data_IF_467380240391
#
_entry.id   IF_467380240391
#
_cell.length_a   1.000
_cell.length_b   1.000
_cell.length_c   1.000
_cell.angle_alpha   90.00
_cell.angle_beta   90.00
_cell.angle_gamma   90.00
#
_symmetry.space_group_name_H-M   'P 1'
#
loop_
_entity.id
_entity.type
_entity.pdbx_description
1 polymer ?
#
# COMPACT_ATOMS: atom_id res chain seq x y z
N UNK A 1 -8.80 6.99 14.96
CA UNK A 1 -9.72 6.72 14.03
C UNK A 1 -9.28 5.13 13.86
N UNK A 2 -10.19 4.12 13.51
CA UNK A 2 -10.33 2.57 13.29
C UNK A 2 -10.68 2.58 11.90
N UNK A 3 -9.34 1.75 11.15
CA UNK A 3 -10.27 1.33 9.95
C UNK A 3 -10.33 -0.07 10.05
N UNK A 4 -12.18 -0.09 10.41
CA UNK A 4 -12.26 -1.43 10.72
C UNK A 4 -13.15 -2.43 9.13
N UNK A 5 -13.10 -1.47 7.85
CA UNK A 5 -13.09 -2.27 6.86
C UNK A 5 -12.49 -1.28 5.67
N UNK A 6 -12.67 -2.16 4.16
CA UNK A 6 -12.17 -1.91 3.25
C UNK A 6 -12.78 -0.84 2.76
N UNK A 7 -14.05 -0.95 2.58
CA UNK A 7 -15.49 -0.23 2.38
C UNK A 7 -15.04 1.41 2.82
N UNK A 8 -13.94 1.34 3.90
CA UNK A 8 -13.89 3.08 4.49
C UNK A 8 -12.62 2.95 3.63
N UNK A 9 -11.66 2.50 2.65
CA UNK A 9 -11.00 2.73 1.88
C UNK A 9 -10.85 2.80 0.32
N UNK A 10 -11.07 4.28 -0.07
CA UNK A 10 -10.79 4.47 -1.83
C UNK A 10 -9.22 4.58 -1.78
N UNK A 11 -9.84 2.90 -2.23
CA UNK A 11 -8.05 2.69 -2.93
C UNK A 11 -7.47 3.31 -3.87
N UNK A 12 -8.64 3.96 -4.76
CA UNK A 12 -7.57 4.92 -6.25
C UNK A 12 -7.27 6.17 -5.85
N UNK A 13 -8.01 6.68 -4.19
CA UNK A 13 -7.63 8.32 -3.60
C UNK A 13 -6.25 7.65 -2.99
N UNK A 14 -5.66 6.88 -1.92
CA UNK A 14 -4.90 6.25 -0.98
C UNK A 14 -3.75 5.83 -2.39
N UNK A 15 -3.91 5.06 -3.47
CA UNK A 15 -2.86 5.19 -4.30
C UNK A 15 -2.67 6.23 -4.93
N UNK A 16 -3.11 7.32 -5.26
CA UNK A 16 -3.20 8.82 -5.78
C UNK A 16 -1.98 9.31 -4.72
N UNK A 17 -2.33 9.34 -3.46
CA UNK A 17 -1.99 10.59 -2.86
C UNK A 17 -0.95 9.91 -2.65
N UNK A 18 -0.57 8.57 -1.84
CA UNK A 18 1.10 7.87 -2.28
C UNK A 18 1.74 8.28 -3.28
N UNK A 19 1.34 8.13 -4.43
CA UNK A 19 2.20 8.58 -5.78
C UNK A 19 2.67 10.12 -5.82
N UNK A 20 1.80 11.42 -5.32
CA UNK A 20 1.91 12.42 -5.10
C UNK A 20 2.42 12.82 -4.05
N UNK A 21 2.94 11.76 -2.28
CA UNK A 21 3.61 12.14 -1.56
C UNK A 21 5.09 11.74 -1.54
N UNK A 22 5.01 10.57 -2.62
CA UNK A 22 6.27 9.93 -2.34
C UNK A 22 7.49 9.95 -3.94
N UNK A 23 6.34 10.48 -4.60
CA UNK A 23 7.31 10.87 -5.94
C UNK A 23 7.15 8.99 -6.72
N UNK A 24 6.94 7.81 -6.39
CA UNK A 24 7.04 7.05 -6.61
C UNK A 24 5.79 6.54 -7.45
N UNK A 25 5.78 5.62 -8.69
CA UNK A 25 4.52 5.00 -9.69
C UNK A 25 3.82 4.20 -9.23
N UNK A 26 2.45 3.80 -8.82
CA UNK A 26 2.02 2.30 -8.11
C UNK A 26 1.00 2.17 -9.59
N UNK A 27 1.41 0.62 -9.51
CA UNK A 27 0.05 -0.14 -10.48
C UNK A 27 -1.08 0.31 -10.26
N UNK A 28 -2.17 0.68 -11.69
CA UNK A 28 -3.41 0.85 -11.27
C UNK A 28 -4.17 -0.59 -11.14
N UNK A 29 -3.87 -1.69 -11.60
CA UNK A 29 -4.32 -2.92 -11.50
C UNK A 29 -3.94 -3.66 -9.94
N UNK A 30 -5.52 -3.78 -9.89
CA UNK A 30 -5.19 -4.24 -8.02
C UNK A 30 -5.99 -6.07 -8.23
N UNK A 31 -5.26 -6.89 -7.57
CA UNK A 31 -5.31 -8.25 -8.08
C UNK A 31 -5.53 -8.74 -6.75
N UNK A 32 -5.50 -8.28 -5.62
CA UNK A 32 -6.13 -8.51 -4.38
C UNK A 32 -5.52 -7.73 -3.26
N UNK A 33 -6.76 -7.21 -2.64
CA UNK A 33 -6.65 -6.96 -1.23
C UNK A 33 -6.66 -7.49 0.14
N UNK A 34 -6.39 -6.88 0.81
CA UNK A 34 -6.52 -7.90 2.36
C UNK A 34 -6.41 -6.33 3.46
N UNK A 35 -7.29 -6.58 4.83
CA UNK A 35 -7.21 -5.74 5.68
C UNK A 35 -7.33 -6.55 6.94
N UNK A 36 -5.94 -6.67 7.95
CA UNK A 36 -6.19 -7.15 9.48
C UNK A 36 -6.54 -5.61 10.26
N UNK A 37 -7.86 -5.43 10.34
CA UNK A 37 -8.33 -4.22 11.13
C UNK A 37 -7.89 -4.41 12.78
N UNK A 38 -7.71 -5.70 12.95
CA UNK A 38 -6.94 -6.20 14.54
C UNK A 38 -5.38 -5.74 14.88
N UNK A 39 -5.02 -5.54 13.59
CA UNK A 39 -3.66 -5.08 13.39
C UNK A 39 -3.09 -3.77 12.81
N UNK A 40 -4.20 -3.13 12.06
CA UNK A 40 -4.31 -2.09 11.52
C UNK A 40 -3.31 -2.03 10.54
N UNK A 41 -3.72 -3.27 9.83
CA UNK A 41 -2.59 -3.49 8.19
C UNK A 41 -3.66 -3.36 7.42
N UNK A 42 -3.29 -2.62 5.97
CA UNK A 42 -3.11 -2.94 4.22
C UNK A 42 -2.57 -3.75 3.55
N UNK A 43 -2.72 -4.80 3.18
CA UNK A 43 -2.32 -5.51 2.10
C UNK A 43 -2.83 -5.29 0.79
N UNK A 44 -2.29 -4.37 -0.17
CA UNK A 44 -2.63 -4.82 -1.32
C UNK A 44 -1.45 -5.22 -2.69
N UNK A 45 -2.07 -6.27 -3.45
CA UNK A 45 -1.48 -6.72 -4.30
C UNK A 45 -1.74 -6.31 -6.10
N UNK A 46 -1.00 -5.92 -6.40
CA UNK A 46 -1.30 -5.37 -8.04
C UNK A 46 -0.93 -6.65 -8.75
N UNK A 47 0.12 -7.34 -8.33
CA UNK A 47 0.46 -8.75 -9.51
C UNK A 47 1.33 -10.15 -8.43
N UNK A 48 0.87 -10.80 -8.98
CA UNK A 48 1.46 -12.19 -8.69
C UNK A 48 3.24 -11.60 -8.91
N UNK A 49 4.54 -11.90 -7.89
CA UNK A 49 5.58 -12.25 -7.78
C UNK A 49 6.06 -13.59 -9.06
N UNK A 50 6.71 -13.07 -9.78
CA UNK A 50 7.52 -14.68 -10.60
C UNK A 50 8.59 -15.31 -9.94
N UNK A 51 9.37 -14.26 -8.74
CA UNK A 51 10.44 -15.14 -7.64
C UNK A 51 10.42 -14.40 -6.58
N UNK A 52 11.28 -13.98 -6.04
CA UNK A 52 11.53 -13.34 -4.64
C UNK A 52 10.85 -12.10 -4.84
N UNK A 53 10.72 -11.73 -4.02
CA UNK A 53 10.16 -10.38 -3.34
C UNK A 53 11.33 -9.55 -2.66
N UNK A 54 11.55 -8.16 -3.18
CA UNK A 54 12.11 -7.33 -1.80
C UNK A 54 11.52 -6.08 -1.59
N UNK A 55 11.04 -6.35 -0.05
CA UNK A 55 10.56 -4.83 0.16
C UNK A 55 11.23 -3.49 0.66
N UNK A 56 11.18 -2.31 -0.08
CA UNK A 56 11.34 -1.29 0.04
C UNK A 56 10.49 -0.50 0.95
N UNK A 57 11.15 0.55 1.95
CA UNK A 57 10.58 1.41 2.94
C UNK A 57 10.00 2.08 1.89
N UNK A 58 8.84 2.67 1.81
CA UNK A 58 8.20 4.48 1.10
C UNK A 58 8.97 5.39 2.32
N UNK A 59 9.09 6.68 1.99
CA UNK A 59 9.39 8.30 2.58
C UNK A 59 7.90 8.69 3.33
N UNK A 60 7.39 7.66 3.91
CA UNK A 60 5.66 7.83 4.52
C UNK A 60 6.18 7.99 6.15
N UNK A 61 5.46 8.60 7.30
CA UNK A 61 5.58 8.66 8.76
C UNK A 61 5.35 7.15 8.63
N UNK A 62 3.74 6.60 8.78
CA UNK A 62 3.22 5.24 8.72
C UNK A 62 4.10 4.50 8.23
N UNK A 63 4.78 3.58 8.64
CA UNK A 63 5.22 2.12 7.86
C UNK A 63 4.89 1.41 6.47
N UNK A 64 5.03 1.93 5.31
CA UNK A 64 4.69 1.18 4.06
C UNK A 64 5.66 0.74 3.35
N UNK A 65 5.35 -0.31 3.06
CA UNK A 65 6.52 -0.96 2.48
C UNK A 65 5.65 -1.62 0.59
N UNK A 66 7.02 -0.60 0.05
CA UNK A 66 6.84 -1.50 -1.12
C UNK A 66 7.61 -2.69 -1.64
N UNK A 67 7.18 -3.79 -2.42
CA UNK A 67 7.34 -5.04 -2.82
C UNK A 67 7.45 -4.80 -3.95
N UNK A 68 8.70 -5.49 -4.30
CA UNK A 68 8.80 -5.47 -6.13
C UNK A 68 9.73 -6.93 -6.10
N UNK A 69 9.27 -7.33 -7.51
CA UNK A 69 10.14 -8.90 -8.11
C UNK A 69 11.63 -8.32 -8.10
N UNK A 70 12.43 -9.20 -7.73
CA UNK A 70 13.71 -8.82 -7.76
C UNK A 70 14.73 -8.72 -9.52
N UNK A 71 13.62 -10.07 -10.38
CA UNK A 71 14.27 -9.94 -11.91
C UNK A 71 13.90 -8.71 -12.60
N UNK A 72 13.05 -8.71 -12.43
CA UNK A 72 11.50 -7.71 -13.24
C UNK A 72 11.85 -6.34 -12.99
N UNK A 73 12.02 -5.92 -11.70
CA UNK A 73 11.89 -4.50 -10.81
C UNK A 73 10.49 -4.11 -11.26
N UNK A 74 9.46 -5.18 -11.81
CA UNK A 74 8.06 -4.56 -11.37
C UNK A 74 7.33 -4.45 -10.07
N UNK A 75 7.09 -3.26 -9.31
CA UNK A 75 5.97 -3.27 -8.28
C UNK A 75 5.07 -4.51 -8.10
N UNK A 76 5.07 -5.21 -7.18
CA UNK A 76 4.37 -6.84 -7.12
C UNK A 76 3.01 -6.07 -5.83
N UNK A 77 3.64 -5.63 -5.07
CA UNK A 77 2.24 -5.63 -3.43
C UNK A 77 2.84 -4.31 -2.96
N UNK A 78 1.83 -3.92 -1.83
CA UNK A 78 2.07 -2.54 -1.13
C UNK A 78 1.70 -3.03 0.37
N UNK A 79 2.66 -3.38 1.56
CA UNK A 79 1.92 -3.37 2.53
C UNK A 79 1.98 -2.33 3.29
N UNK A 80 0.78 -1.87 4.20
CA UNK A 80 1.03 -0.59 4.80
C UNK A 80 0.64 -1.60 6.62
N UNK A 81 1.35 -0.55 7.19
CA UNK A 81 1.46 -1.26 8.78
C UNK A 81 0.95 0.16 9.29
N UNK A 82 0.09 0.26 10.24
CA UNK A 82 -0.97 1.58 10.51
C UNK A 82 -1.42 2.15 9.70
N UNK A 83 -2.15 1.42 9.02
CA UNK A 83 -3.36 2.50 8.00
C UNK A 83 -3.47 3.35 8.24
N UNK A 84 -4.67 3.51 9.52
CA UNK A 84 -5.07 4.49 9.73
C UNK A 84 -4.37 5.81 10.51
N UNK A 85 -3.02 5.97 10.59
CA UNK A 85 -2.09 6.71 10.83
C UNK A 85 -1.45 7.32 9.22
N UNK A 86 -1.51 6.30 8.15
CA UNK A 86 -1.00 6.56 6.84
C UNK A 86 -2.53 7.46 6.51
N UNK A 87 -3.25 6.95 6.07
CA UNK A 87 -4.55 7.83 5.83
C UNK A 87 -5.08 9.42 6.66
N UNK A 88 -4.52 10.07 7.53
CA UNK A 88 -4.82 11.01 8.45
C UNK A 88 -2.98 11.37 7.68
N UNK A 89 -2.15 11.52 7.65
CA UNK A 89 -0.84 11.79 7.17
C UNK A 89 -1.49 12.24 5.34
N UNK A 90 -1.79 11.61 5.06
CA UNK A 90 -2.49 11.63 3.17
C UNK A 90 -3.66 12.64 3.35
N UNK A 91 -3.70 12.91 4.51
CA UNK A 91 -5.18 14.34 4.37
C UNK A 91 -6.47 13.51 3.71
N UNK A 92 -6.31 12.57 3.11
CA UNK A 92 -8.02 11.57 2.90
C UNK A 92 -9.07 11.27 3.66
N UNK A 93 -8.68 11.03 4.80
CA UNK A 93 -9.65 11.04 5.96
C UNK A 93 -9.31 12.17 7.08
#
# INVERSE_FOLDING_TARGET
MVVESLLQIDLRVLIDSLERKTGVKLPRKVIEVYLDDERDLLFIRFKEPKKVEVGEPLSTEAVATLFTDEDTKEVTALEIIEVSELLKELKIY
#
